data_IF_506489983129
#
_entry.id   IF_506489983129
#
_cell.length_a   1.000
_cell.length_b   1.000
_cell.length_c   1.000
_cell.angle_alpha   90.00
_cell.angle_beta   90.00
_cell.angle_gamma   90.00
#
_symmetry.space_group_name_H-M   'P 1'
#
loop_
_entity.id
_entity.type
_entity.pdbx_description
1 polymer ?
#
# COMPACT_ATOMS: atom_id res chain seq x y z
N UNK A 1 -7.38 -98.35 24.01
CA UNK A 1 -8.56 -98.78 23.53
C UNK A 1 -9.90 -98.50 23.76
N UNK A 2 -10.99 -97.57 23.71
CA UNK A 2 -11.07 -96.57 22.24
C UNK A 2 -12.39 -95.97 22.90
N UNK A 3 -13.43 -95.61 22.34
CA UNK A 3 -14.68 -94.86 21.92
C UNK A 3 -15.34 -95.13 22.85
N UNK A 4 -15.75 -93.94 23.25
CA UNK A 4 -17.17 -92.78 23.10
C UNK A 4 -18.35 -93.37 22.63
N UNK A 5 -19.14 -93.87 22.99
CA UNK A 5 -20.32 -92.94 23.21
C UNK A 5 -21.64 -93.31 24.11
N UNK A 6 -22.17 -91.38 23.74
CA UNK A 6 -22.85 -90.97 25.24
C UNK A 6 -24.37 -91.48 25.44
N UNK A 7 -24.51 -92.02 26.35
CA UNK A 7 -25.93 -92.05 26.91
C UNK A 7 -26.45 -91.05 27.26
N UNK A 8 -27.87 -90.51 27.05
CA UNK A 8 -29.26 -90.50 27.07
C UNK A 8 -29.16 -89.79 28.72
N UNK A 9 -29.80 -88.34 28.76
CA UNK A 9 -30.83 -88.20 29.80
C UNK A 9 -31.02 -86.55 29.82
N UNK A 10 -32.39 -86.61 29.85
CA UNK A 10 -33.48 -85.67 30.05
C UNK A 10 -33.29 -85.25 31.76
N UNK A 11 -33.30 -84.25 31.46
CA UNK A 11 -34.51 -83.37 32.76
C UNK A 11 -34.26 -81.72 32.92
N UNK A 12 -35.28 -80.84 33.39
CA UNK A 12 -35.43 -79.80 33.32
C UNK A 12 -35.15 -78.93 34.86
N UNK A 13 -35.24 -77.39 35.05
CA UNK A 13 -35.45 -76.57 36.28
C UNK A 13 -35.44 -75.04 35.84
N UNK A 14 -36.55 -74.56 35.86
CA UNK A 14 -36.18 -72.83 35.90
C UNK A 14 -35.74 -72.14 36.67
N UNK A 15 -35.81 -70.78 36.78
CA UNK A 15 -35.56 -69.88 37.18
C UNK A 15 -35.13 -68.41 36.12
N UNK A 16 -36.39 -67.10 36.65
CA UNK A 16 -37.01 -66.51 37.42
C UNK A 16 -37.15 -65.35 37.39
N UNK A 17 -38.39 -64.64 37.46
CA UNK A 17 -38.95 -63.29 37.75
C UNK A 17 -38.31 -62.27 37.13
N UNK A 18 -38.96 -61.66 36.66
CA UNK A 18 -39.23 -60.06 36.47
C UNK A 18 -38.87 -58.97 35.31
N UNK A 19 -39.79 -58.89 34.49
CA UNK A 19 -39.80 -58.46 32.85
C UNK A 19 -39.33 -56.86 33.54
N UNK A 20 -38.71 -55.90 32.59
CA UNK A 20 -38.62 -54.54 33.39
C UNK A 20 -38.71 -53.59 32.24
N UNK A 21 -39.98 -52.92 32.31
CA UNK A 21 -39.49 -51.59 32.38
C UNK A 21 -39.81 -51.03 30.44
N UNK A 22 -40.53 -49.99 30.56
CA UNK A 22 -40.56 -48.81 30.19
C UNK A 22 -40.87 -48.44 28.57
N UNK A 23 -42.44 -48.00 28.74
CA UNK A 23 -42.96 -47.29 27.77
C UNK A 23 -42.03 -46.21 27.26
N UNK A 24 -41.60 -46.43 25.82
CA UNK A 24 -41.09 -45.47 24.87
C UNK A 24 -42.39 -44.33 24.62
N UNK A 25 -41.38 -42.92 25.42
CA UNK A 25 -42.64 -42.12 25.20
C UNK A 25 -41.88 -40.98 23.78
N UNK A 26 -42.63 -40.73 22.98
CA UNK A 26 -42.31 -39.97 21.67
C UNK A 26 -42.27 -38.72 22.30
N UNK A 27 -41.22 -37.92 22.55
CA UNK A 27 -40.74 -37.08 22.56
C UNK A 27 -40.60 -36.19 21.52
N UNK A 28 -41.78 -35.60 21.23
CA UNK A 28 -41.92 -34.11 19.75
C UNK A 28 -41.53 -33.04 20.57
N UNK A 29 -40.42 -32.59 20.31
CA UNK A 29 -39.88 -31.17 20.72
C UNK A 29 -40.03 -30.46 19.16
N UNK A 30 -40.90 -29.62 19.24
CA UNK A 30 -40.69 -28.65 18.07
C UNK A 30 -39.67 -27.72 19.08
N UNK A 31 -38.70 -27.75 18.23
CA UNK A 31 -37.77 -26.84 18.64
C UNK A 31 -37.66 -25.30 18.13
N UNK A 32 -37.69 -24.79 18.62
CA UNK A 32 -37.78 -22.89 18.92
C UNK A 32 -36.18 -22.73 18.22
N UNK A 33 -36.23 -22.11 17.01
CA UNK A 33 -35.50 -22.02 16.01
C UNK A 33 -33.97 -21.56 16.92
N UNK A 34 -33.27 -22.42 16.69
CA UNK A 34 -31.42 -22.29 16.88
C UNK A 34 -31.05 -20.90 15.67
N UNK A 35 -31.62 -19.81 15.33
CA UNK A 35 -30.86 -18.82 14.48
C UNK A 35 -29.89 -17.92 14.66
N UNK A 36 -29.02 -18.33 15.41
CA UNK A 36 -27.76 -17.62 16.01
C UNK A 36 -26.43 -18.29 15.47
N UNK A 37 -25.54 -17.64 14.99
CA UNK A 37 -23.72 -17.69 14.74
C UNK A 37 -23.26 -18.71 14.44
N UNK A 38 -23.91 -18.73 12.66
CA UNK A 38 -22.54 -19.71 11.55
C UNK A 38 -22.24 -18.51 10.68
N UNK A 39 -23.11 -17.29 10.50
CA UNK A 39 -22.11 -16.38 9.65
C UNK A 39 -21.08 -15.97 9.44
N UNK A 40 -20.45 -15.57 10.82
CA UNK A 40 -19.03 -15.14 10.86
C UNK A 40 -18.02 -15.98 10.85
N UNK A 41 -17.97 -17.27 11.10
CA UNK A 41 -17.05 -18.39 11.12
C UNK A 41 -16.86 -19.11 9.20
N UNK A 42 -18.28 -18.88 8.34
CA UNK A 42 -17.56 -19.29 7.55
C UNK A 42 -17.06 -18.11 5.98
N UNK A 43 -17.82 -17.00 6.62
CA UNK A 43 -16.90 -15.91 5.72
C UNK A 43 -15.61 -15.50 6.29
N UNK A 44 -15.35 -15.61 7.11
CA UNK A 44 -13.51 -15.90 7.26
C UNK A 44 -12.88 -16.97 6.70
N UNK A 45 -13.02 -18.33 7.32
CA UNK A 45 -12.87 -19.36 5.80
C UNK A 45 -12.21 -19.04 4.53
N UNK A 46 -13.48 -18.46 4.05
CA UNK A 46 -13.35 -18.36 2.37
C UNK A 46 -12.59 -17.17 2.36
N UNK A 47 -12.38 -15.86 3.15
CA UNK A 47 -12.04 -14.77 2.62
C UNK A 47 -10.06 -15.23 3.01
N UNK A 48 -9.77 -15.77 3.53
CA UNK A 48 -8.38 -16.54 3.65
C UNK A 48 -7.91 -17.45 2.56
N UNK A 49 -9.04 -18.18 2.32
CA UNK A 49 -8.42 -19.07 0.23
C UNK A 49 -8.53 -18.42 -0.51
N UNK A 50 -8.65 -16.79 -0.50
CA UNK A 50 -8.53 -15.73 -1.97
C UNK A 50 -7.71 -14.67 -1.67
N UNK A 51 -7.39 -14.39 -0.52
CA UNK A 51 -6.13 -13.29 -0.52
C UNK A 51 -4.71 -13.81 0.29
N UNK A 52 -4.37 -13.11 -0.48
CA UNK A 52 -2.44 -13.31 -0.05
C UNK A 52 -2.41 -11.57 0.07
N UNK A 53 -2.85 -11.34 1.41
CA UNK A 53 -3.10 -9.93 1.25
C UNK A 53 -1.92 -9.69 1.62
N UNK A 54 -1.08 -8.26 1.36
CA UNK A 54 -0.54 -7.44 1.44
C UNK A 54 -0.52 -6.85 2.93
N UNK A 55 0.19 -7.44 4.24
CA UNK A 55 -0.11 -6.86 5.33
C UNK A 55 0.84 -6.04 5.64
N UNK A 56 1.94 -5.92 5.08
CA UNK A 56 3.80 -5.10 5.46
C UNK A 56 3.49 -4.33 4.00
N UNK A 57 4.40 -2.88 4.59
CA UNK A 57 4.93 -2.10 3.44
C UNK A 57 6.06 -2.57 3.55
N UNK A 58 6.68 -3.09 3.06
CA UNK A 58 8.55 -3.61 2.99
C UNK A 58 9.08 -2.87 1.73
N UNK A 59 9.57 -1.79 1.95
CA UNK A 59 10.62 -0.57 1.11
C UNK A 59 11.82 -0.83 1.52
N UNK A 60 12.67 -0.94 0.47
CA UNK A 60 13.97 -0.44 0.46
C UNK A 60 14.00 0.84 -0.60
N UNK A 61 14.41 2.21 0.27
CA UNK A 61 15.17 3.17 -0.73
C UNK A 61 16.86 3.41 -0.80
N UNK A 62 17.02 3.53 -1.30
CA UNK A 62 18.90 3.49 -2.37
C UNK A 62 19.19 4.09 -2.58
N UNK A 63 19.81 5.61 -1.78
CA UNK A 63 20.13 6.65 -2.48
C UNK A 63 21.69 5.97 -3.09
N UNK A 64 21.81 6.96 -4.61
CA UNK A 64 23.35 6.86 -4.98
C UNK A 64 24.26 8.29 -4.50
N UNK A 65 25.37 8.19 -4.52
CA UNK A 65 26.27 9.33 -3.83
C UNK A 65 26.33 10.54 -4.47
N UNK A 66 25.55 11.12 -5.62
CA UNK A 66 24.71 11.69 -6.27
C UNK A 66 23.26 12.63 -5.40
N UNK A 67 22.93 12.17 -4.56
CA UNK A 67 22.06 12.65 -3.98
C UNK A 67 21.48 13.93 -4.19
N UNK A 68 20.64 14.36 -4.29
CA UNK A 68 19.86 16.26 -4.07
C UNK A 68 21.15 17.06 -3.89
N UNK A 69 21.88 17.09 -4.50
CA UNK A 69 22.99 17.84 -5.03
C UNK A 69 22.59 19.28 -5.36
N UNK A 70 22.73 20.49 -4.67
CA UNK A 70 23.03 21.69 -4.38
C UNK A 70 23.38 22.44 -6.06
N UNK A 71 23.37 23.16 -6.71
CA UNK A 71 24.14 24.27 -7.55
C UNK A 71 25.66 24.18 -7.72
N UNK A 72 26.05 23.48 -6.53
CA UNK A 72 27.52 23.34 -6.38
C UNK A 72 28.14 22.31 -6.48
N UNK A 73 26.80 21.31 -6.68
CA UNK A 73 27.30 20.02 -7.00
C UNK A 73 27.38 19.14 -5.80
N UNK A 74 27.17 19.39 -4.75
CA UNK A 74 27.40 18.97 -3.30
C UNK A 74 26.39 18.33 -2.76
N UNK A 75 26.30 16.97 -2.60
CA UNK A 75 25.26 15.93 -2.35
C UNK A 75 24.70 16.71 -0.74
N UNK A 76 23.60 16.42 -0.74
CA UNK A 76 22.56 16.99 0.58
C UNK A 76 21.46 15.10 0.76
N UNK A 77 21.09 15.32 1.98
CA UNK A 77 20.42 14.92 2.81
C UNK A 77 19.33 15.45 1.97
N UNK A 78 18.08 13.86 1.69
CA UNK A 78 16.50 14.40 2.01
C UNK A 78 15.39 14.05 2.90
N UNK A 79 14.17 14.49 3.01
CA UNK A 79 13.37 13.86 3.49
C UNK A 79 12.42 12.79 2.60
N UNK A 80 12.26 11.56 2.62
CA UNK A 80 11.17 10.80 1.77
C UNK A 80 10.06 10.48 2.83
N UNK A 81 9.14 11.54 2.14
CA UNK A 81 7.71 11.06 2.93
C UNK A 81 6.83 9.87 2.16
N UNK A 82 6.21 8.98 3.04
CA UNK A 82 5.36 8.14 2.31
C UNK A 82 4.00 8.20 2.91
N UNK A 83 2.95 8.00 2.11
CA UNK A 83 1.79 8.14 2.50
C UNK A 83 0.98 6.66 1.88
N UNK A 84 0.26 6.12 3.26
CA UNK A 84 -0.58 5.51 2.61
C UNK A 84 -2.24 5.56 2.39
N UNK A 85 -2.65 5.26 1.59
CA UNK A 85 -3.91 6.49 0.66
C UNK A 85 -4.97 4.98 0.46
N UNK A 86 -6.24 5.97 0.54
CA UNK A 86 -7.26 5.14 0.15
C UNK A 86 -7.39 5.31 -1.73
N UNK A 87 -7.13 6.17 -2.05
CA UNK A 87 -6.95 6.61 -3.37
C UNK A 87 -6.15 7.45 -4.00
N UNK A 88 -5.21 7.27 -5.28
CA UNK A 88 -4.29 8.16 -5.58
C UNK A 88 -4.38 9.64 -6.42
N UNK A 89 -5.89 9.46 -6.44
CA UNK A 89 -6.60 10.89 -7.16
C UNK A 89 -6.09 12.13 -6.81
N UNK A 90 -6.05 12.55 -5.59
CA UNK A 90 -6.05 13.68 -5.09
C UNK A 90 -4.43 13.97 -5.00
N UNK A 91 -3.56 12.85 -4.46
CA UNK A 91 -2.37 12.79 -4.43
C UNK A 91 -1.60 13.30 -5.67
N UNK A 92 -2.30 12.28 -6.94
CA UNK A 92 -1.55 12.75 -8.14
C UNK A 92 -1.37 14.03 -8.95
N UNK A 93 -2.73 14.94 -8.35
CA UNK A 93 -3.14 16.18 -8.81
C UNK A 93 -2.10 17.35 -7.66
N UNK A 94 -1.63 16.85 -6.38
CA UNK A 94 -1.05 17.96 -5.65
C UNK A 94 0.04 18.42 -6.47
N UNK A 95 0.46 19.58 -6.36
CA UNK A 95 2.38 19.95 -6.45
C UNK A 95 2.86 19.86 -5.76
N UNK A 96 4.19 19.95 -5.56
CA UNK A 96 5.19 20.37 -4.56
C UNK A 96 5.25 20.77 -3.45
N UNK A 97 4.42 22.17 -3.46
CA UNK A 97 4.62 23.00 -2.69
C UNK A 97 3.25 22.65 -1.61
N UNK A 98 2.47 22.20 -2.31
CA UNK A 98 1.30 21.57 -1.66
C UNK A 98 1.62 20.59 -0.66
N UNK A 99 2.05 19.44 -1.48
CA UNK A 99 2.52 18.71 -0.29
C UNK A 99 3.76 18.89 0.64
N UNK A 100 4.33 19.69 0.33
CA UNK A 100 5.46 20.23 1.44
C UNK A 100 5.15 21.23 2.37
N UNK A 101 3.70 21.41 1.92
CA UNK A 101 3.59 22.69 3.15
C UNK A 101 2.30 22.40 3.55
N UNK A 102 1.18 21.60 3.44
CA UNK A 102 -0.29 21.38 3.48
C UNK A 102 -1.00 19.93 2.99
N UNK A 103 0.13 18.74 2.94
CA UNK A 103 -0.01 17.64 2.50
C UNK A 103 -1.48 17.19 3.37
N UNK A 104 -1.28 17.20 4.93
CA UNK A 104 -2.21 16.36 5.61
C UNK A 104 -3.64 17.12 5.52
N UNK A 105 -3.66 17.88 5.27
CA UNK A 105 -5.07 19.05 5.26
C UNK A 105 -5.32 18.26 3.77
N UNK A 106 -4.64 18.70 2.42
CA UNK A 106 -5.17 18.34 1.45
C UNK A 106 -5.12 17.05 0.96
N UNK A 107 -4.79 16.20 1.79
CA UNK A 107 -4.84 14.08 1.53
C UNK A 107 -6.09 14.12 2.28
N UNK A 108 -6.67 14.89 3.55
CA UNK A 108 -7.21 14.35 4.69
C UNK A 108 -8.72 13.39 4.11
N UNK A 109 -9.03 13.18 3.59
CA UNK A 109 -10.14 12.76 3.24
C UNK A 109 -9.34 10.94 2.61
N UNK A 110 -8.12 10.87 2.16
CA UNK A 110 -7.75 9.82 1.35
C UNK A 110 -6.50 9.03 2.13
N UNK A 111 -5.87 10.11 3.55
CA UNK A 111 -5.06 9.78 3.57
C UNK A 111 -5.07 8.50 5.17
N UNK A 112 -4.33 7.82 5.67
CA UNK A 112 -4.31 6.87 6.38
C UNK A 112 -2.74 6.59 7.07
N UNK A 113 -1.97 6.88 6.83
CA UNK A 113 -0.56 6.61 7.53
C UNK A 113 0.79 7.59 6.90
N UNK A 114 0.95 8.47 6.78
CA UNK A 114 2.66 8.66 7.01
C UNK A 114 3.67 7.97 7.46
N UNK A 115 4.80 8.26 7.06
CA UNK A 115 5.95 8.14 7.46
C UNK A 115 7.09 8.72 7.09
N UNK A 116 8.07 9.47 7.74
CA UNK A 116 9.14 10.24 7.09
C UNK A 116 10.40 9.41 7.19
N UNK A 117 11.40 9.18 6.08
CA UNK A 117 12.52 8.73 6.27
C UNK A 117 13.77 9.95 5.85
N UNK A 118 14.82 9.69 6.80
CA UNK A 118 15.61 10.85 6.00
C UNK A 118 16.91 10.28 5.65
N UNK A 119 16.66 10.36 4.17
CA UNK A 119 18.04 9.67 3.17
C UNK A 119 19.60 10.42 3.25
N UNK A 120 20.24 9.83 3.20
CA UNK A 120 21.68 10.39 3.24
C UNK A 120 22.30 9.89 1.51
N UNK A 121 23.04 10.77 0.98
CA UNK A 121 23.99 10.41 0.30
C UNK A 121 24.69 9.42 0.08
N UNK A 122 24.55 7.83 -0.68
CA UNK A 122 25.02 7.07 -0.71
C UNK A 122 24.21 6.19 0.42
N UNK A 123 23.38 6.07 0.75
CA UNK A 123 22.94 5.40 2.59
C UNK A 123 22.06 4.54 1.55
N UNK A 124 20.92 3.68 2.29
CA UNK A 124 20.37 2.67 2.10
C UNK A 124 19.56 2.76 3.46
N UNK A 125 18.10 2.73 3.20
CA UNK A 125 17.14 3.18 4.17
C UNK A 125 16.20 1.50 4.07
N UNK A 126 15.68 0.59 4.82
CA UNK A 126 14.64 -0.21 4.71
C UNK A 126 13.30 0.15 5.82
N UNK A 127 12.21 0.07 5.22
CA UNK A 127 10.91 0.67 5.89
C UNK A 127 10.18 -0.69 5.96
N UNK A 128 9.81 -0.64 7.10
CA UNK A 128 8.66 -2.40 7.00
C UNK A 128 8.00 -1.92 8.36
N UNK A 129 6.59 -1.70 7.63
CA UNK A 129 5.45 -0.99 8.74
C UNK A 129 4.37 -1.73 8.47
N UNK A 130 3.70 -1.89 9.11
CA UNK A 130 1.96 -2.75 9.20
C UNK A 130 1.64 -1.66 7.53
N UNK A 131 1.25 -2.19 6.78
CA UNK A 131 0.17 -1.35 5.77
C UNK A 131 -1.47 -1.74 6.55
N UNK A 132 -1.93 -0.99 5.54
CA UNK A 132 -3.02 -0.17 6.63
C UNK A 132 -4.65 -1.14 5.45
N UNK A 133 -5.14 -2.29 5.84
CA UNK A 133 -6.12 -2.64 5.20
C UNK A 133 -7.20 -2.25 4.16
N UNK A 134 -7.39 -0.81 4.46
CA UNK A 134 -7.96 -0.15 3.34
C UNK A 134 -7.30 0.74 2.52
N UNK A 135 -5.53 0.78 2.80
CA UNK A 135 -4.62 1.53 1.90
C UNK A 135 -5.04 0.49 0.08
N UNK A 136 -5.06 1.43 -0.67
CA UNK A 136 -4.79 1.03 -1.96
C UNK A 136 -3.31 1.55 -2.52
N UNK A 137 -3.15 2.81 -2.15
CA UNK A 137 -1.90 2.92 -2.95
C UNK A 137 -0.94 3.67 -2.06
N UNK A 138 0.56 3.41 -2.02
CA UNK A 138 1.72 4.20 -1.40
C UNK A 138 2.36 5.80 -2.34
N UNK A 139 1.46 6.31 -1.30
CA UNK A 139 2.35 7.74 -2.38
C UNK A 139 3.70 7.89 -1.70
N UNK A 140 4.66 8.03 -2.59
CA UNK A 140 6.74 8.44 -2.30
C UNK A 140 6.83 9.81 -2.84
N UNK A 141 7.09 10.90 -1.80
CA UNK A 141 7.57 12.09 -2.07
C UNK A 141 9.01 12.26 -1.26
N UNK A 142 9.92 12.62 -2.45
CA UNK A 142 10.88 12.97 -1.31
C UNK A 142 11.40 15.02 -1.85
N UNK A 143 11.27 15.00 -1.09
CA UNK A 143 11.64 16.68 -0.81
C UNK A 143 13.05 16.73 -0.86
N UNK A 144 13.38 17.13 -2.40
CA UNK A 144 14.54 17.48 -3.01
C UNK A 144 15.09 18.92 -2.75
N UNK A 145 15.97 19.47 -2.47
CA UNK A 145 16.43 20.40 -2.29
C UNK A 145 15.67 21.57 -3.54
N UNK A 146 16.44 20.85 -4.95
CA UNK A 146 15.71 21.31 -5.82
C UNK A 146 15.19 20.64 -6.57
N UNK A 147 13.46 20.60 -6.71
CA UNK A 147 12.48 19.34 -7.44
C UNK A 147 13.19 20.31 -9.19
N UNK A 148 13.98 19.67 -10.31
CA UNK A 148 14.48 20.51 -11.19
C UNK A 148 13.41 19.67 -12.32
N UNK A 149 13.35 20.50 -13.37
CA UNK A 149 12.96 20.80 -14.27
C UNK A 149 12.71 18.89 -14.85
N UNK A 150 11.25 18.22 -15.28
CA UNK A 150 11.21 16.26 -15.11
C UNK A 150 11.74 15.64 -14.30
N UNK A 151 12.29 16.07 -13.54
CA UNK A 151 12.86 15.28 -12.36
C UNK A 151 11.64 14.41 -11.87
N UNK A 152 11.40 13.12 -11.18
CA UNK A 152 10.35 12.63 -10.90
C UNK A 152 10.75 12.28 -9.57
N UNK A 153 9.62 13.20 -8.54
CA UNK A 153 9.89 13.66 -7.56
C UNK A 153 9.17 13.24 -6.31
N UNK A 154 8.04 12.53 -6.99
CA UNK A 154 6.79 11.61 -6.42
C UNK A 154 6.45 10.15 -7.27
N UNK A 155 5.95 9.66 -6.63
CA UNK A 155 5.27 8.42 -7.09
C UNK A 155 3.92 7.61 -6.13
N UNK A 156 3.39 7.13 -7.02
CA UNK A 156 1.85 6.47 -7.06
C UNK A 156 2.68 5.04 -6.75
N UNK A 157 2.72 3.88 -6.02
CA UNK A 157 2.98 2.85 -6.02
C UNK A 157 1.85 2.08 -5.45
N UNK A 158 0.80 1.32 -6.36
CA UNK A 158 -0.29 0.42 -6.20
C UNK A 158 -0.02 -0.43 -5.24
N UNK A 159 -0.99 -1.24 -3.99
CA UNK A 159 -0.92 -2.14 -3.34
C UNK A 159 -0.39 -3.51 -3.59
N UNK A 160 -1.30 -3.56 -5.35
CA UNK A 160 -0.58 -4.77 -6.40
C UNK A 160 0.93 -4.83 -6.76
N UNK A 161 1.44 -3.80 -6.61
CA UNK A 161 2.78 -4.53 -6.66
C UNK A 161 3.34 -4.43 -5.76
N UNK A 162 3.11 -4.39 -4.54
CA UNK A 162 3.61 -4.76 -3.26
C UNK A 162 3.63 -6.63 -2.97
N UNK A 163 2.56 -6.88 -3.74
CA UNK A 163 2.13 -8.29 -3.74
C UNK A 163 3.39 -9.27 -4.84
N UNK A 164 3.82 -8.39 -6.09
CA UNK A 164 5.25 -8.85 -7.16
C UNK A 164 6.36 -8.68 -6.98
N UNK A 165 6.93 -7.94 -5.77
CA UNK A 165 8.16 -7.50 -5.30
C UNK A 165 7.79 -7.19 -3.36
N UNK A 166 8.52 -8.04 -3.24
CA UNK A 166 9.30 -7.69 -1.90
C UNK A 166 10.87 -8.17 -1.45
N UNK A 167 11.36 -6.71 -0.83
CA UNK A 167 10.62 -5.55 -0.87
C UNK A 167 10.68 -4.40 -2.21
N UNK A 168 9.92 -3.70 -2.05
CA UNK A 168 9.69 -2.76 -3.23
C UNK A 168 11.25 -1.89 -2.87
N UNK A 169 11.23 -2.04 -4.03
CA UNK A 169 12.81 -0.98 -4.08
C UNK A 169 12.67 0.25 -4.81
N UNK A 170 12.95 1.43 -4.28
CA UNK A 170 13.36 3.10 -5.30
C UNK A 170 14.54 3.08 -4.76
N UNK A 171 15.49 3.24 -6.23
CA UNK A 171 16.64 3.93 -6.33
C UNK A 171 15.83 6.07 -6.45
N UNK A 172 16.97 6.16 -5.55
CA UNK A 172 17.31 8.20 -5.21
C UNK A 172 18.33 7.89 -5.92
N UNK A 173 18.18 9.02 -7.13
CA UNK A 173 19.42 9.31 -7.93
C UNK A 173 18.90 11.12 -8.26
N UNK A 174 20.38 11.90 -7.77
CA UNK A 174 20.13 13.33 -8.02
C UNK A 174 18.77 13.68 -7.36
N UNK A 175 18.22 14.31 -8.37
CA UNK A 175 16.63 14.65 -7.71
C UNK A 175 15.75 13.71 -8.31
N UNK A 176 15.38 12.49 -8.56
CA UNK A 176 14.73 11.74 -9.21
C UNK A 176 14.73 10.43 -7.95
N UNK A 177 13.02 10.03 -7.96
CA UNK A 177 13.14 8.71 -8.14
C UNK A 177 12.92 7.34 -8.90
N UNK A 178 13.08 6.51 -8.80
CA UNK A 178 13.09 5.06 -9.89
C UNK A 178 12.67 4.18 -8.86
N UNK A 179 11.32 3.65 -9.40
CA UNK A 179 11.00 2.90 -8.96
C UNK A 179 11.58 0.86 -9.96
N UNK A 180 12.58 0.46 -8.80
CA UNK A 180 13.06 -0.80 -9.49
C UNK A 180 12.57 -2.04 -9.63
N UNK A 181 12.17 -2.32 -10.64
CA UNK A 181 11.93 -4.00 -10.94
C UNK A 181 10.19 -3.85 -11.31
N UNK A 182 10.01 -2.91 -12.54
CA UNK A 182 8.61 -2.78 -12.53
C UNK A 182 8.82 -2.92 -14.59
N UNK A 183 8.22 -3.55 -14.83
CA UNK A 183 7.75 -3.03 -16.46
C UNK A 183 6.10 -3.09 -16.16
N UNK A 184 6.09 -1.70 -15.99
CA UNK A 184 5.02 -0.84 -15.93
C UNK A 184 5.22 1.23 -15.30
N UNK A 185 4.66 1.95 -16.81
CA UNK A 185 5.28 3.17 -16.44
C UNK A 185 4.76 3.71 -15.31
N UNK A 186 5.89 4.34 -14.29
CA UNK A 186 5.76 5.39 -13.74
C UNK A 186 4.70 6.62 -13.99
N UNK A 187 3.70 6.81 -13.42
CA UNK A 187 2.83 8.43 -13.40
C UNK A 187 4.31 9.52 -13.23
N UNK A 188 4.43 9.82 -14.09
CA UNK A 188 5.24 11.03 -14.09
C UNK A 188 4.53 12.44 -14.25
N UNK A 189 4.34 13.18 -13.40
CA UNK A 189 3.62 14.34 -12.95
C UNK A 189 4.96 15.65 -13.54
N UNK A 190 5.42 15.95 -14.31
CA UNK A 190 6.15 17.57 -14.20
C UNK A 190 6.04 18.08 -13.65
N UNK A 191 6.78 18.62 -12.71
CA UNK A 191 6.68 20.09 -11.95
C UNK A 191 6.34 21.41 -12.79
N UNK A 192 5.41 22.08 -12.56
CA UNK A 192 4.44 22.77 -12.95
C UNK A 192 5.29 23.95 -12.23
N UNK A 193 5.58 25.24 -12.73
CA UNK A 193 6.28 26.53 -11.93
C UNK A 193 6.20 27.05 -11.08
N UNK A 194 6.69 27.26 -10.27
CA UNK A 194 6.43 28.57 -9.06
C UNK A 194 6.45 29.62 -9.94
N UNK A 195 5.52 30.67 -9.49
CA UNK A 195 4.77 32.32 -10.13
C UNK A 195 5.85 32.61 -9.83
N UNK A 196 7.00 33.06 -10.52
CA UNK A 196 8.20 34.08 -10.32
C UNK A 196 6.94 35.65 -10.83
N UNK A 197 7.29 36.36 -9.63
CA UNK A 197 6.91 37.75 -10.46
C UNK A 197 7.03 37.99 -11.84
N UNK A 198 6.72 38.70 -12.47
CA UNK A 198 7.03 38.83 -13.86
C UNK A 198 8.20 40.01 -13.97
N UNK A 199 9.12 39.68 -14.61
CA UNK A 199 10.13 40.90 -14.89
C UNK A 199 9.24 41.79 -15.85
N UNK A 200 10.24 43.30 -15.73
CA UNK A 200 9.99 44.65 -16.30
C UNK A 200 10.28 44.20 -17.83
N UNK A 201 9.11 44.54 -18.94
CA UNK A 201 9.51 45.04 -20.29
C UNK A 201 10.75 45.41 -20.46
N UNK A 202 11.22 45.23 -21.73
CA UNK A 202 12.55 46.22 -22.40
C UNK A 202 11.61 47.19 -23.09
N UNK A 203 11.86 48.47 -22.74
CA UNK A 203 11.53 49.40 -23.78
C UNK A 203 12.76 49.32 -24.86
N UNK A 204 11.62 49.77 -26.66
CA UNK A 204 12.04 49.39 -27.74
C UNK A 204 13.05 51.11 -27.96
N UNK A 205 14.37 50.23 -28.11
CA UNK A 205 15.50 51.14 -28.95
C UNK A 205 14.71 52.29 -30.51
N UNK A 206 14.45 53.63 -30.40
CA UNK A 206 14.11 54.16 -31.37
C UNK A 206 15.25 54.23 -32.77
N UNK A 207 14.93 53.87 -33.65
CA UNK A 207 15.79 53.79 -35.20
C UNK A 207 14.85 54.31 -36.21
N UNK A 208 15.28 55.56 -36.28
CA UNK A 208 14.76 56.46 -37.78
C UNK A 208 15.43 57.93 -38.33
N UNK A 209 16.71 57.53 -38.42
CA UNK A 209 17.06 58.22 -40.10
C UNK A 209 17.30 59.23 -40.20
N UNK A 210 18.05 60.02 -40.82
CA UNK A 210 18.86 61.19 -41.97
C UNK A 210 17.44 61.85 -42.46
N UNK A 211 17.49 63.01 -42.20
CA UNK A 211 16.70 63.93 -43.19
C UNK A 211 17.57 65.01 -43.48
N UNK A 212 18.05 65.13 -44.72
CA UNK A 212 18.58 66.31 -45.12
C UNK A 212 17.12 67.89 -44.96
N UNK A 213 18.06 68.92 -44.64
CA UNK A 213 17.23 70.08 -45.01
C UNK A 213 17.91 71.04 -45.09
N UNK A 214 17.93 71.64 -46.24
CA UNK A 214 19.00 73.33 -46.70
C UNK A 214 17.92 74.28 -46.52
N UNK A 215 18.11 76.08 -46.82
CA UNK A 215 18.00 76.73 -46.76
C UNK A 215 17.65 77.68 -45.30
N UNK A 216 18.30 78.58 -45.30
CA UNK A 216 18.13 79.57 -44.32
C UNK A 216 19.42 80.47 -44.38
#
# INVERSE_FOLDING_TARGET
MDNNQMNILRIPIGRSLAGAVATVVVVATAGCGVGQAVKDSTVDAAKWAFTTQVKTMNLDLVARSSLNANAAGQPLSTVVRLYQLKDAKTFEQLDYTQLQTNDLEALKADLLATKDVVLRPGASASVVEPMNPDAQVVGVVAFFHEPGDGAVWKLAVPKKQWKKTDPVKIEVRDNTLNLVGTKDRPITHTAPQQSAPAAPKPIPKATTQSGTQDEG
#
